data_IF_364015056807
#
_entry.id   IF_364015056807
#
_cell.length_a   1.000
_cell.length_b   1.000
_cell.length_c   1.000
_cell.angle_alpha   90.00
_cell.angle_beta   90.00
_cell.angle_gamma   90.00
#
_symmetry.space_group_name_H-M   'P 1'
#
loop_
_entity.id
_entity.type
_entity.pdbx_description
1 polymer ?
#
# COMPACT_ATOMS: atom_id res chain seq x y z
N UNK A 1 -0.45 -6.65 -28.66
CA UNK A 1 0.39 -8.02 -27.87
C UNK A 1 -0.79 -9.26 -27.26
N UNK A 2 -0.74 -10.23 -27.12
CA UNK A 2 -1.34 -11.10 -27.04
C UNK A 2 -1.68 -10.87 -25.21
N UNK A 3 -3.15 -11.60 -24.95
CA UNK A 3 -3.29 -11.16 -23.77
C UNK A 3 -2.50 -11.63 -22.56
N UNK A 4 -2.09 -13.05 -22.81
CA UNK A 4 -1.04 -13.41 -21.86
C UNK A 4 0.05 -12.83 -21.55
N UNK A 5 0.71 -11.99 -22.81
CA UNK A 5 1.95 -11.41 -22.56
C UNK A 5 1.01 -9.81 -21.70
N UNK A 6 -0.04 -9.81 -21.62
CA UNK A 6 -0.18 -8.31 -21.38
C UNK A 6 -0.52 -8.60 -19.66
N UNK A 7 -1.00 -9.50 -19.40
CA UNK A 7 -1.14 -10.12 -18.14
C UNK A 7 -0.27 -10.29 -17.41
N UNK A 8 0.98 -10.83 -18.25
CA UNK A 8 2.49 -11.47 -17.45
C UNK A 8 3.23 -9.94 -17.25
N UNK A 9 3.10 -8.88 -18.30
CA UNK A 9 3.69 -7.73 -18.03
C UNK A 9 2.79 -6.88 -16.78
N UNK A 10 2.12 -7.12 -16.31
CA UNK A 10 0.90 -6.02 -15.81
C UNK A 10 1.64 -7.10 -13.75
N UNK A 11 1.90 -8.13 -14.09
CA UNK A 11 1.53 -9.04 -12.89
C UNK A 11 3.27 -8.55 -12.71
N UNK A 12 4.37 -8.86 -13.06
CA UNK A 12 5.84 -8.37 -12.72
C UNK A 12 5.55 -6.64 -13.05
N UNK A 13 5.38 -5.75 -13.18
CA UNK A 13 4.91 -4.65 -12.95
C UNK A 13 4.54 -4.32 -11.32
N UNK A 14 3.59 -5.00 -11.01
CA UNK A 14 2.68 -4.72 -9.73
C UNK A 14 4.01 -5.83 -8.63
N UNK A 15 4.53 -6.78 -9.15
CA UNK A 15 5.76 -7.30 -8.70
C UNK A 15 6.74 -6.61 -8.29
N UNK A 16 7.18 -5.91 -9.28
CA UNK A 16 7.99 -4.92 -8.91
C UNK A 16 8.09 -3.80 -8.04
N UNK A 17 6.73 -2.94 -8.05
CA UNK A 17 6.15 -1.77 -7.17
C UNK A 17 6.39 -2.19 -5.74
N UNK A 18 5.61 -3.96 -5.36
CA UNK A 18 5.87 -4.34 -4.18
C UNK A 18 7.35 -4.98 -3.29
N UNK A 19 8.21 -5.06 -4.41
CA UNK A 19 9.85 -5.54 -4.11
C UNK A 19 10.53 -3.63 -4.27
N UNK A 20 10.19 -2.65 -4.56
CA UNK A 20 10.84 -1.67 -4.30
C UNK A 20 10.22 -0.86 -3.32
N UNK A 21 8.59 -1.64 -2.64
CA UNK A 21 8.58 -1.10 -1.40
C UNK A 21 9.19 -1.80 -0.13
N UNK A 22 9.30 -3.03 -0.36
CA UNK A 22 10.11 -3.56 0.39
C UNK A 22 11.52 -3.79 0.75
N UNK A 23 12.79 -3.43 -0.32
CA UNK A 23 13.47 -2.84 -0.36
C UNK A 23 13.49 -1.65 0.25
N UNK A 24 12.94 -0.29 -0.27
CA UNK A 24 12.72 0.90 0.16
C UNK A 24 12.51 0.85 1.68
N UNK A 25 11.61 0.46 2.24
CA UNK A 25 11.55 -0.17 3.62
C UNK A 25 12.75 -0.12 4.46
N UNK A 26 13.25 -1.28 4.02
CA UNK A 26 14.46 -1.88 4.07
C UNK A 26 16.08 -1.22 4.08
N UNK A 27 15.91 -0.33 3.51
CA UNK A 27 17.04 0.44 3.45
C UNK A 27 16.57 1.85 4.24
N UNK A 28 15.72 2.04 5.06
CA UNK A 28 15.34 2.95 5.71
C UNK A 28 15.04 2.69 7.22
N UNK A 29 15.50 1.35 7.54
CA UNK A 29 15.18 0.70 9.15
C UNK A 29 15.96 1.35 9.54
N UNK A 30 17.84 1.34 9.76
CA UNK A 30 18.85 2.11 10.38
C UNK A 30 18.61 3.24 10.06
N UNK A 31 18.55 4.50 9.01
CA UNK A 31 18.53 5.66 9.07
C UNK A 31 17.48 6.29 10.07
N UNK A 32 16.11 5.45 10.19
CA UNK A 32 15.26 6.07 10.42
C UNK A 32 15.55 5.46 12.39
N UNK A 33 16.05 4.25 12.75
CA UNK A 33 16.61 4.24 14.28
C UNK A 33 17.67 5.34 14.73
N UNK A 34 18.34 5.39 13.37
CA UNK A 34 19.58 6.35 14.01
C UNK A 34 19.05 7.67 13.91
N UNK A 35 18.13 8.50 13.15
CA UNK A 35 17.14 9.36 13.53
C UNK A 35 16.27 9.18 14.81
N UNK A 36 16.04 8.26 15.06
CA UNK A 36 14.99 8.21 16.60
C UNK A 36 13.65 8.08 16.26
N UNK A 37 13.34 8.03 15.31
CA UNK A 37 11.88 7.93 14.38
C UNK A 37 10.95 6.87 14.96
N UNK A 38 11.11 5.90 15.73
CA UNK A 38 10.48 5.17 16.69
C UNK A 38 9.56 5.83 17.40
N UNK A 39 8.15 5.34 17.20
CA UNK A 39 7.05 6.29 17.33
C UNK A 39 6.78 5.51 19.02
N UNK A 40 6.39 4.20 19.35
CA UNK A 40 6.58 3.61 20.55
C UNK A 40 7.63 3.30 21.69
N UNK A 41 7.30 3.39 22.49
CA UNK A 41 8.05 3.73 23.68
C UNK A 41 8.71 2.00 23.95
N UNK A 42 8.09 1.47 23.73
CA UNK A 42 8.30 -0.58 23.54
C UNK A 42 7.33 -1.22 22.67
N UNK A 43 8.41 -1.04 21.45
CA UNK A 43 7.87 -1.59 20.48
C UNK A 43 7.43 -3.43 20.29
N UNK A 44 7.91 -4.05 21.31
CA UNK A 44 7.22 -5.00 22.10
C UNK A 44 5.88 -5.14 22.21
N UNK A 45 5.09 -3.93 22.94
CA UNK A 45 4.07 -4.48 23.50
C UNK A 45 2.99 -4.58 22.57
N UNK A 46 2.25 -5.82 22.83
CA UNK A 46 0.85 -5.91 21.36
C UNK A 46 -0.53 -5.18 21.20
N UNK A 47 -0.27 -4.49 22.59
CA UNK A 47 -1.47 -3.31 22.77
C UNK A 47 -1.03 -2.25 21.30
N UNK A 48 -0.20 -1.99 21.42
CA UNK A 48 0.34 -0.56 20.35
C UNK A 48 -0.62 -1.48 18.72
N UNK A 49 -0.55 -2.47 18.85
CA UNK A 49 -1.55 -3.01 17.45
C UNK A 49 -3.01 -2.65 17.57
N UNK A 50 -3.22 -2.63 18.37
CA UNK A 50 -4.81 -2.18 18.96
C UNK A 50 -4.65 -0.79 19.37
N UNK A 51 -4.16 -0.16 19.73
CA UNK A 51 -4.03 1.32 19.22
C UNK A 51 -4.10 1.97 18.14
N UNK A 52 -3.12 1.16 17.63
CA UNK A 52 -3.30 1.25 15.67
C UNK A 52 -4.48 1.17 14.93
N UNK A 53 -4.63 0.27 15.05
CA UNK A 53 -6.23 -0.26 14.91
C UNK A 53 -7.21 0.46 15.19
N UNK A 54 -7.31 1.03 16.04
CA UNK A 54 -8.32 1.91 16.78
C UNK A 54 -7.93 3.19 16.19
N UNK A 55 -6.44 3.90 15.80
CA UNK A 55 -5.96 5.15 15.08
C UNK A 55 -6.87 4.89 13.45
N UNK A 56 -6.39 3.89 13.19
CA UNK A 56 -7.00 3.60 11.54
C UNK A 56 -8.03 4.11 11.25
N UNK A 57 -8.96 2.93 12.09
CA UNK A 57 -10.61 3.15 12.34
C UNK A 57 -11.25 4.44 12.27
N UNK A 58 -10.66 5.19 13.70
CA UNK A 58 -10.61 6.89 13.75
C UNK A 58 -10.29 7.52 12.25
N UNK A 59 -9.46 7.48 11.53
CA UNK A 59 -8.91 8.20 10.29
C UNK A 59 -10.00 7.81 9.57
N UNK A 60 -10.36 6.10 9.01
CA UNK A 60 -11.04 5.81 8.42
C UNK A 60 -12.56 6.74 8.59
N UNK A 61 -13.14 6.85 9.73
CA UNK A 61 -14.35 7.47 9.99
C UNK A 61 -14.29 8.54 9.60
N UNK A 62 -13.06 9.36 10.03
CA UNK A 62 -13.12 10.87 9.39
C UNK A 62 -12.75 11.18 8.22
N UNK A 63 -12.05 10.28 7.26
CA UNK A 63 -12.34 10.61 5.88
C UNK A 63 -13.90 10.15 5.36
N UNK A 64 -14.25 9.38 6.00
CA UNK A 64 -16.13 9.12 5.47
C UNK A 64 -16.76 10.13 5.97
N UNK A 65 -16.52 10.86 7.02
CA UNK A 65 -17.57 12.24 7.36
C UNK A 65 -16.66 13.19 6.22
N UNK A 66 -15.74 13.40 5.89
CA UNK A 66 -15.04 14.43 5.32
C UNK A 66 -15.79 14.35 3.44
N UNK A 67 -15.51 12.84 3.28
CA UNK A 67 -16.58 13.14 1.71
C UNK A 67 -17.80 13.08 1.83
N UNK A 68 -18.97 12.65 3.11
CA UNK A 68 -19.94 12.88 3.00
C UNK A 68 -20.15 14.46 3.30
N UNK A 69 -19.23 15.40 3.51
CA UNK A 69 -19.75 16.92 3.35
C UNK A 69 -18.68 17.25 2.03
N UNK A 70 -18.58 16.30 0.94
CA UNK A 70 -17.77 17.23 -0.67
C UNK A 70 -16.52 17.65 -0.30
N UNK A 71 -15.68 17.39 1.08
CA UNK A 71 -14.75 18.07 1.33
C UNK A 71 -13.08 17.18 -0.05
N UNK A 72 -13.81 17.12 -1.56
CA UNK A 72 -12.80 16.32 -2.07
C UNK A 72 -11.22 17.13 -2.04
N UNK A 73 -11.01 18.51 -2.25
CA UNK A 73 -10.30 19.29 -2.74
C UNK A 73 -9.51 19.21 -1.04
N UNK A 74 -9.91 19.44 0.09
CA UNK A 74 -9.60 19.03 1.09
C UNK A 74 -8.76 17.81 1.32
N UNK A 75 -9.71 17.03 1.29
CA UNK A 75 -8.95 15.28 1.61
C UNK A 75 -8.04 15.56 0.47
N UNK A 76 -7.59 15.55 -0.98
CA UNK A 76 -6.19 15.82 -1.98
C UNK A 76 -5.46 16.37 -1.88
N UNK A 77 -5.61 17.73 -1.10
CA UNK A 77 -4.69 18.52 -0.07
C UNK A 77 -3.89 17.94 0.82
N UNK A 78 -4.67 17.23 1.65
CA UNK A 78 -4.26 16.64 3.08
C UNK A 78 -3.27 15.14 2.78
N UNK A 79 -4.30 14.53 1.36
CA UNK A 79 -3.36 13.28 1.11
C UNK A 79 -2.01 14.06 0.70
N UNK A 80 -1.57 14.94 -0.02
CA UNK A 80 -0.52 15.19 -0.73
C UNK A 80 0.61 15.93 -0.30
N UNK A 81 -0.36 16.80 1.49
CA UNK A 81 0.73 17.27 1.89
C UNK A 81 1.25 16.27 3.28
N UNK A 82 0.89 15.23 3.33
CA UNK A 82 1.17 14.59 4.47
C UNK A 82 1.67 13.54 3.29
N UNK A 83 1.76 12.66 2.04
CA UNK A 83 2.87 12.16 1.06
C UNK A 83 3.80 13.10 0.73
N UNK A 84 4.32 13.95 0.66
CA UNK A 84 5.06 15.33 0.86
C UNK A 84 5.50 15.16 2.01
N UNK A 85 5.01 15.40 3.51
CA UNK A 85 5.93 15.26 4.95
C UNK A 85 6.53 13.94 4.94
N UNK A 86 5.61 12.84 4.28
CA UNK A 86 6.70 11.20 4.97
C UNK A 86 7.90 11.34 3.26
N UNK A 87 7.52 11.68 2.24
CA UNK A 87 8.78 12.06 1.48
C UNK A 87 9.78 12.91 1.85
N UNK A 88 9.73 13.56 2.71
CA UNK A 88 10.95 14.68 3.04
C UNK A 88 11.05 13.94 4.21
N UNK A 89 10.33 12.90 5.44
CA UNK A 89 11.34 12.31 5.91
C UNK A 89 12.17 11.41 5.91
N UNK A 90 11.19 10.81 4.74
CA UNK A 90 12.61 9.98 3.88
C UNK A 90 13.65 10.01 3.84
N UNK A 91 13.72 11.59 2.89
CA UNK A 91 14.88 11.92 2.05
C UNK A 91 15.86 12.78 3.07
N UNK A 92 15.72 13.24 4.09
CA UNK A 92 16.05 13.82 5.02
C UNK A 92 16.58 12.86 5.59
N UNK A 93 16.04 11.54 5.72
CA UNK A 93 17.07 10.59 6.38
C UNK A 93 17.89 10.16 5.54
N UNK A 94 18.24 9.88 4.42
CA UNK A 94 18.90 9.70 3.72
C UNK A 94 20.29 10.79 3.41
N UNK A 95 19.68 11.73 3.05
CA UNK A 95 20.67 12.76 2.96
C UNK A 95 21.59 13.38 4.12
N UNK A 96 22.57 13.45 4.74
CA UNK A 96 23.00 13.80 5.97
C UNK A 96 22.15 15.61 5.74
N UNK A 97 22.54 16.04 6.95
CA UNK A 97 21.38 17.76 6.70
C UNK A 97 22.71 18.70 6.92
N UNK A 98 24.04 17.98 6.78
CA UNK A 98 24.81 19.06 6.66
C UNK A 98 25.30 19.13 5.21
N UNK A 99 24.84 18.54 3.81
CA UNK A 99 25.13 18.46 2.62
C UNK A 99 23.99 19.85 2.59
N UNK A 100 24.65 20.50 1.64
CA UNK A 100 23.68 22.08 1.72
C UNK A 100 22.67 22.43 2.66
N UNK A 101 22.96 23.00 4.03
CA UNK A 101 21.88 22.89 4.77
C UNK A 101 20.87 23.83 4.74
N UNK A 102 19.84 23.84 4.90
CA UNK A 102 18.67 24.74 4.95
C UNK A 102 17.36 24.24 6.01
N UNK A 103 17.13 24.80 6.81
CA UNK A 103 16.12 24.93 7.87
C UNK A 103 16.22 23.82 8.35
N UNK A 104 17.35 23.15 9.00
CA UNK A 104 16.91 21.86 10.10
C UNK A 104 17.46 20.83 8.99
N UNK A 105 17.39 20.58 7.69
CA UNK A 105 17.68 19.52 7.01
C UNK A 105 18.47 19.77 5.80
N UNK A 106 19.06 19.06 4.86
CA UNK A 106 19.53 19.06 3.91
C UNK A 106 18.41 19.77 2.63
N UNK A 107 18.84 20.76 1.78
CA UNK A 107 18.18 21.33 0.67
C UNK A 107 17.98 20.67 -0.37
N UNK A 108 18.55 19.32 -0.02
CA UNK A 108 18.36 18.27 -1.58
C UNK A 108 16.91 17.82 -0.68
N UNK A 109 17.29 17.50 -0.13
CA UNK A 109 15.57 16.86 0.68
C UNK A 109 14.46 17.74 0.79
N UNK A 110 14.33 19.32 1.39
CA UNK A 110 13.83 19.82 1.38
C UNK A 110 13.08 20.17 -0.57
N UNK A 111 14.00 20.25 -1.54
CA UNK A 111 13.90 20.52 -2.89
C UNK A 111 12.85 18.89 -3.51
N UNK A 112 13.33 17.75 -3.22
CA UNK A 112 12.86 16.81 -3.29
C UNK A 112 11.45 16.23 -2.99
N UNK A 113 11.02 16.71 -2.04
CA UNK A 113 10.15 16.64 -0.91
C UNK A 113 9.10 18.14 -1.81
N UNK A 114 9.43 18.98 -2.39
CA UNK A 114 8.71 19.91 -2.74
C UNK A 114 8.36 19.10 -4.23
N UNK A 115 9.33 18.77 -4.82
CA UNK A 115 9.05 18.21 -6.40
C UNK A 115 7.77 17.22 -6.71
N UNK A 116 8.29 15.78 -5.09
CA UNK A 116 6.74 15.29 -4.95
C UNK A 116 5.40 15.96 -5.04
N UNK A 117 5.35 16.98 -3.96
CA UNK A 117 4.08 17.96 -3.74
C UNK A 117 3.97 18.51 -5.29
N UNK A 118 4.57 19.03 -5.81
CA UNK A 118 4.15 19.93 -7.13
C UNK A 118 3.97 19.12 -8.31
N UNK A 119 4.62 17.93 -8.36
CA UNK A 119 4.33 16.74 -9.31
C UNK A 119 3.09 16.31 -9.18
N UNK A 120 2.59 15.95 -7.59
CA UNK A 120 1.20 15.40 -7.42
C UNK A 120 0.16 16.30 -8.08
N UNK A 121 0.35 17.66 -7.34
CA UNK A 121 -0.92 18.59 -7.95
C UNK A 121 -0.90 19.20 -8.94
N UNK A 122 0.47 19.44 -10.26
CA UNK A 122 0.52 19.85 -11.50
C UNK A 122 0.20 19.01 -12.63
N UNK A 123 0.84 17.86 -12.10
CA UNK A 123 0.73 16.45 -13.37
C UNK A 123 0.74 14.81 -12.60
N UNK A 124 -0.10 15.06 -12.20
CA UNK A 124 -0.45 13.50 -11.55
C UNK A 124 -0.78 12.31 -12.34
N UNK A 125 0.22 12.30 -13.35
CA UNK A 125 0.60 11.07 -14.03
C UNK A 125 0.38 9.51 -13.26
N UNK A 126 0.47 8.39 -14.04
CA UNK A 126 0.79 7.16 -13.09
C UNK A 126 2.26 6.99 -12.96
N UNK A 127 3.23 7.52 -13.55
CA UNK A 127 4.24 7.28 -13.09
C UNK A 127 4.60 8.38 -12.02
N UNK A 128 3.98 9.78 -11.45
CA UNK A 128 4.13 10.28 -10.41
C UNK A 128 3.62 9.83 -9.40
N UNK A 129 2.50 9.10 -9.41
CA UNK A 129 1.50 8.35 -9.03
C UNK A 129 1.87 7.58 -8.08
N UNK A 130 2.78 6.74 -8.71
CA UNK A 130 3.05 5.59 -8.15
C UNK A 130 4.42 5.91 -7.86
N UNK A 131 5.44 6.94 -8.31
CA UNK A 131 6.79 6.91 -7.59
C UNK A 131 6.58 8.17 -6.18
N UNK A 132 5.53 8.59 -6.60
CA UNK A 132 5.60 9.06 -4.64
C UNK A 132 4.74 7.99 -4.19
N UNK A 133 3.84 7.07 -4.85
CA UNK A 133 3.41 6.12 -3.67
C UNK A 133 4.29 5.14 -2.82
N UNK A 134 5.75 4.52 -4.04
CA UNK A 134 6.97 3.80 -3.93
C UNK A 134 7.61 4.57 -2.48
N UNK A 135 7.74 5.74 -2.71
CA UNK A 135 8.55 6.61 -1.47
C UNK A 135 7.67 6.26 -0.50
N UNK A 136 6.56 6.96 -0.64
CA UNK A 136 5.44 6.88 0.84
C UNK A 136 5.68 5.50 1.08
N UNK A 137 5.12 4.18 0.91
CA UNK A 137 4.65 3.21 1.36
C UNK A 137 6.13 2.58 1.85
N UNK A 138 7.25 2.80 1.38
CA UNK A 138 8.61 2.50 1.90
C UNK A 138 9.09 3.38 3.05
N UNK A 139 8.95 4.64 3.17
CA UNK A 139 8.68 5.41 4.34
C UNK A 139 7.75 4.86 5.72
N UNK A 140 6.51 4.50 5.00
CA UNK A 140 5.34 4.46 6.14
C UNK A 140 5.46 3.21 6.64
N UNK A 141 5.87 2.33 5.70
CA UNK A 141 6.40 0.65 6.52
C UNK A 141 7.36 0.68 7.00
N UNK A 142 8.80 1.03 6.76
CA UNK A 142 9.88 1.26 7.81
C UNK A 142 9.40 2.32 8.92
N UNK A 143 8.91 2.95 9.13
CA UNK A 143 8.33 3.83 10.01
C UNK A 143 7.58 2.86 11.09
N UNK A 144 6.65 2.11 10.59
CA UNK A 144 5.25 1.25 11.42
C UNK A 144 6.70 -0.43 11.51
N UNK A 145 7.49 -0.36 10.52
CA UNK A 145 8.56 -1.87 11.20
C UNK A 145 9.62 -1.19 11.93
N UNK A 146 9.96 -0.35 12.05
CA UNK A 146 10.73 0.63 13.40
C UNK A 146 10.11 0.74 14.79
N UNK A 147 8.64 0.70 14.76
CA UNK A 147 7.86 1.50 15.70
C UNK A 147 7.01 -0.07 16.14
N UNK A 148 7.23 -1.08 15.60
CA UNK A 148 6.69 -2.14 15.59
C UNK A 148 7.26 -3.28 16.31
N UNK A 149 7.16 -4.06 17.19
CA UNK A 149 8.28 -4.91 17.47
C UNK A 149 7.25 -6.59 16.75
N UNK A 150 8.24 -7.98 16.21
CA UNK A 150 7.63 -8.99 15.81
C UNK A 150 6.40 -9.43 16.17
N UNK A 151 6.21 -9.24 17.99
CA UNK A 151 4.72 -9.99 18.03
C UNK A 151 3.14 -8.76 17.74
N UNK A 152 3.55 -7.36 17.81
CA UNK A 152 2.66 -6.54 17.49
C UNK A 152 2.53 -6.19 15.81
N UNK A 153 3.56 -6.28 15.05
CA UNK A 153 3.48 -6.90 13.53
C UNK A 153 2.96 -7.87 13.08
N UNK A 154 2.96 -9.09 13.81
CA UNK A 154 2.09 -10.41 13.53
C UNK A 154 0.55 -10.03 13.92
N UNK A 155 0.74 -9.61 15.14
CA UNK A 155 -1.01 -9.06 15.60
C UNK A 155 -2.20 -8.58 14.42
N UNK A 156 -1.35 -7.54 14.28
CA UNK A 156 -1.58 -6.16 12.75
C UNK A 156 -1.56 -6.95 11.50
N UNK A 157 -0.70 -7.41 11.25
CA UNK A 157 -0.78 -8.53 9.92
C UNK A 157 -2.37 -9.28 10.05
N UNK A 158 -2.23 -9.97 10.82
CA UNK A 158 -3.14 -11.21 11.15
C UNK A 158 -4.79 -10.52 11.32
N UNK A 159 -4.61 -9.53 12.47
CA UNK A 159 -6.17 -8.72 11.97
C UNK A 159 -6.35 -7.91 11.23
N UNK A 160 -5.88 -7.67 10.04
CA UNK A 160 -6.30 -6.95 9.12
C UNK A 160 -6.43 -7.89 7.88
N UNK A 161 -5.40 -9.20 8.07
CA UNK A 161 -6.18 -9.81 7.13
C UNK A 161 -7.61 -10.74 7.25
N UNK A 162 -7.61 -11.05 8.43
CA UNK A 162 -8.98 -11.47 8.71
C UNK A 162 -10.38 -10.49 9.03
N UNK A 163 -9.64 -9.03 9.09
CA UNK A 163 -10.99 -7.90 8.42
C UNK A 163 -11.02 -8.15 7.38
N UNK A 164 -10.67 -8.15 6.08
CA UNK A 164 -10.75 -8.30 4.82
C UNK A 164 -10.91 -9.73 4.53
N UNK A 165 -10.74 -10.70 4.94
CA UNK A 165 -11.32 -12.11 4.34
C UNK A 165 -12.78 -11.88 4.95
N UNK A 166 -12.94 -11.24 5.95
CA UNK A 166 -14.53 -10.86 6.56
C UNK A 166 -15.26 -10.29 5.62
N UNK A 167 -14.64 -9.02 5.14
CA UNK A 167 -15.47 -7.85 4.39
C UNK A 167 -15.58 -8.69 3.21
N UNK A 168 -15.00 -9.09 2.26
CA UNK A 168 -14.86 -9.83 0.88
C UNK A 168 -15.80 -11.19 1.40
N UNK A 169 -15.19 -11.91 1.98
CA UNK A 169 -16.24 -13.16 1.93
C UNK A 169 -17.41 -13.12 2.86
N UNK A 170 -17.72 -12.48 3.82
CA UNK A 170 -18.55 -12.68 4.84
C UNK A 170 -19.71 -11.55 4.68
N UNK A 171 -19.24 -10.43 4.04
CA UNK A 171 -20.88 -9.18 4.10
C UNK A 171 -20.75 -8.88 2.66
N UNK A 172 -20.02 -9.39 1.34
CA UNK A 172 -20.07 -9.54 -0.12
C UNK A 172 -20.60 -7.54 -0.35
N UNK A 173 -20.35 -6.81 0.60
CA UNK A 173 -20.75 -5.34 0.35
C UNK A 173 -19.56 -4.71 -0.87
N UNK A 174 -18.98 -5.21 -1.17
CA UNK A 174 -17.45 -4.89 -1.93
C UNK A 174 -18.24 -5.07 -3.38
N UNK A 175 -19.53 -5.77 -3.81
CA UNK A 175 -19.86 -5.74 -5.08
C UNK A 175 -20.94 -4.87 -5.07
N UNK A 176 -21.19 -3.81 -4.76
CA UNK A 176 -22.12 -2.68 -4.77
C UNK A 176 -22.27 -1.52 -4.24
N UNK A 177 -21.16 -0.96 -3.64
CA UNK A 177 -20.40 0.38 -3.86
C UNK A 177 -19.85 0.92 -4.76
N UNK A 178 -20.41 1.38 -5.98
CA UNK A 178 -19.69 2.02 -7.15
C UNK A 178 -20.26 3.84 -6.50
N UNK A 179 -18.89 4.28 -7.17
CA UNK A 179 -18.93 6.03 -6.91
C UNK A 179 -18.49 6.94 -5.68
N UNK A 180 -17.37 7.11 -5.69
CA UNK A 180 -17.33 8.63 -4.90
C UNK A 180 -15.65 9.04 -4.45
N UNK A 181 -14.35 7.95 -4.73
CA UNK A 181 -13.39 8.00 -4.57
C UNK A 181 -12.61 8.26 -5.47
N UNK A 182 -12.86 7.94 -6.46
CA UNK A 182 -11.62 7.90 -8.16
C UNK A 182 -11.58 9.07 -8.45
N UNK A 183 -12.17 10.44 -8.37
CA UNK A 183 -11.64 11.52 -8.89
C UNK A 183 -10.34 12.38 -8.30
N UNK A 184 -10.33 11.89 -6.98
CA UNK A 184 -8.96 12.32 -5.92
C UNK A 184 -7.76 12.52 -6.88
N UNK A 185 -7.10 11.24 -7.70
CA UNK A 185 -5.92 11.32 -8.26
C UNK A 185 -4.70 11.22 -7.35
N UNK A 186 -4.77 10.50 -6.21
CA UNK A 186 -4.20 10.33 -5.27
C UNK A 186 -2.96 9.36 -4.95
N UNK A 187 -2.17 9.66 -4.58
CA UNK A 187 -0.95 8.37 -4.35
C UNK A 187 -1.09 7.36 -3.35
N UNK A 188 -2.89 7.12 -3.67
CA UNK A 188 -2.99 5.45 -2.23
C UNK A 188 -3.67 4.36 -3.34
N UNK A 189 -4.04 4.68 -4.70
CA UNK A 189 -4.13 3.59 -5.88
C UNK A 189 -2.49 3.88 -6.48
N UNK A 190 -2.23 2.24 -6.36
CA UNK A 190 -0.73 2.13 -7.43
C UNK A 190 -1.24 1.70 -8.85
N UNK A 191 -1.06 2.36 -10.29
CA UNK A 191 -1.62 2.15 -11.81
C UNK A 191 -0.60 1.18 -12.15
N UNK A 192 -0.48 0.04 -13.19
CA UNK A 192 0.61 -0.45 -13.69
C UNK A 192 -0.42 -0.39 -15.36
N UNK A 193 -0.06 0.02 -15.89
CA UNK A 193 -0.57 0.50 -17.58
C UNK A 193 -0.32 -0.96 -18.09
N UNK A 194 -1.31 -1.18 -19.02
CA UNK A 194 -1.14 -2.54 -19.68
C UNK A 194 -0.82 -1.85 -21.37
N UNK A 195 -0.51 -1.08 -21.68
CA UNK A 195 -0.37 -0.04 -22.84
C UNK A 195 1.01 0.65 -21.94
N UNK A 196 1.60 1.11 -23.77
CA UNK A 196 2.42 2.31 -23.18
C UNK A 196 1.73 3.62 -23.82
N UNK A 197 0.87 3.79 -24.30
CA UNK A 197 0.22 4.52 -24.36
C UNK A 197 -0.91 5.15 -23.74
N UNK A 198 -1.26 4.37 -22.57
CA UNK A 198 -1.76 4.70 -21.29
C UNK A 198 -1.44 5.96 -20.66
N UNK A 199 -2.39 7.04 -20.36
CA UNK A 199 -2.51 7.97 -19.66
C UNK A 199 -3.59 8.32 -18.47
N UNK A 200 -3.48 8.20 -17.69
CA UNK A 200 -4.16 8.15 -16.29
C UNK A 200 -4.87 10.20 -16.19
N UNK A 201 -4.21 10.86 -17.07
CA UNK A 201 -4.97 12.09 -16.93
C UNK A 201 -6.45 12.08 -17.87
N UNK A 202 -6.34 11.21 -19.15
CA UNK A 202 -6.97 11.31 -19.97
C UNK A 202 -8.37 9.48 -20.07
N UNK A 203 -7.95 9.02 -18.82
CA UNK A 203 -8.36 7.62 -18.39
C UNK A 203 -9.63 8.07 -17.88
N UNK A 204 -10.95 7.92 -18.11
CA UNK A 204 -12.24 7.89 -17.94
C UNK A 204 -12.34 6.79 -16.63
N UNK A 205 -12.69 7.41 -15.00
CA UNK A 205 -12.61 6.53 -13.86
C UNK A 205 -12.82 5.04 -14.17
N UNK A 206 -12.32 3.66 -14.16
CA UNK A 206 -12.99 2.72 -14.64
C UNK A 206 -13.68 1.76 -13.22
N UNK A 207 -14.75 0.79 -13.28
CA UNK A 207 -15.46 0.85 -12.32
C UNK A 207 -14.99 -0.36 -11.36
N UNK A 208 -13.57 -0.48 -11.17
CA UNK A 208 -13.00 -1.74 -10.66
C UNK A 208 -11.73 -1.05 -9.54
N UNK A 209 -11.89 -0.20 -8.86
CA UNK A 209 -10.67 -0.60 -7.50
C UNK A 209 -11.74 -0.52 -6.03
N UNK A 210 -12.52 -1.17 -6.10
CA UNK A 210 -12.89 -1.67 -4.45
C UNK A 210 -11.41 -1.85 -3.73
N UNK A 211 -11.17 -1.05 -3.17
CA UNK A 211 -9.93 -1.23 -1.74
C UNK A 211 -8.91 -0.15 -1.87
N UNK A 212 -9.63 0.97 -1.85
CA UNK A 212 -8.56 2.00 -0.83
C UNK A 212 -9.73 2.22 0.16
N UNK A 213 -9.69 1.82 1.55
CA UNK A 213 -10.42 2.50 2.47
C UNK A 213 -11.45 3.67 2.18
N UNK A 214 -12.74 3.12 2.01
CA UNK A 214 -13.84 3.39 3.25
C UNK A 214 -15.32 3.41 2.67
N UNK A 215 -16.29 2.95 4.05
CA UNK A 215 -17.45 2.82 3.50
C UNK A 215 -18.20 3.65 3.19
N UNK A 216 -19.41 3.54 2.40
CA UNK A 216 -20.90 3.51 2.51
C UNK A 216 -21.92 4.63 2.75
N UNK A 217 -22.39 5.01 1.48
CA UNK A 217 -23.81 5.48 1.91
C UNK A 217 -24.74 5.14 1.00
N UNK A 218 -25.93 4.64 1.20
CA UNK A 218 -27.20 4.76 0.33
C UNK A 218 -28.36 5.92 0.58
N UNK A 219 -28.62 6.82 -0.45
CA UNK A 219 -29.76 7.77 -0.55
C UNK A 219 -30.76 7.20 -1.60
N UNK A 220 -32.22 6.77 -1.11
CA UNK A 220 -33.05 6.98 -1.92
C UNK A 220 -33.67 7.93 -1.89
N UNK A 221 -34.57 8.36 -3.09
CA UNK A 221 -35.90 9.36 -3.50
C UNK A 221 -35.08 10.75 -4.49
N UNK A 222 -35.37 10.28 -5.56
CA UNK A 222 -36.57 10.99 -6.29
C UNK A 222 -36.71 12.16 -6.48
N UNK A 223 -37.39 12.37 -7.75
CA UNK A 223 -37.83 13.57 -8.60
C UNK A 223 -37.10 14.59 -9.89
N UNK A 224 -37.10 14.42 -11.07
CA UNK A 224 -37.96 15.28 -11.62
C UNK A 224 -36.97 16.83 -12.37
N UNK A 225 -36.61 16.91 -13.32
CA UNK A 225 -36.85 18.07 -14.76
C UNK A 225 -36.14 17.39 -15.45
N UNK A 226 -36.80 17.28 -16.92
CA UNK A 226 -36.87 17.06 -17.94
C UNK A 226 -36.04 18.43 -18.77
N UNK A 227 -35.59 18.00 -19.48
CA UNK A 227 -35.33 18.86 -20.67
C UNK A 227 -34.83 17.97 -22.23
N UNK A 228 -34.99 17.85 -23.14
CA UNK A 228 -34.47 16.87 -24.08
C UNK A 228 -33.70 17.98 -25.09
N UNK A 229 -32.68 17.38 -26.20
CA UNK A 229 -32.18 17.58 -27.58
C UNK A 229 -30.99 16.86 -27.88
N UNK A 230 -31.05 16.66 -29.10
CA UNK A 230 -30.66 14.75 -29.45
C UNK A 230 -29.40 14.96 -30.19
N UNK A 231 -28.54 13.53 -30.86
CA UNK A 231 -27.99 13.01 -31.50
C UNK A 231 -26.24 12.80 -31.04
N UNK A 232 -26.27 11.24 -30.37
CA UNK A 232 -24.77 11.12 -30.29
C UNK A 232 -25.01 9.37 -30.28
N UNK A 233 -24.34 8.50 -31.24
CA UNK A 233 -25.27 7.38 -31.74
C UNK A 233 -24.58 6.22 -30.48
N UNK A 234 -25.88 5.51 -29.55
CA UNK A 234 -25.77 5.06 -28.57
C UNK A 234 -25.16 3.23 -29.26
N UNK A 235 -24.01 3.06 -28.71
CA UNK A 235 -23.77 1.63 -28.76
C UNK A 235 -24.17 1.21 -27.30
N UNK A 236 -25.17 0.65 -27.52
CA UNK A 236 -25.61 0.01 -25.99
C UNK A 236 -24.55 -1.07 -25.21
N UNK A 237 -24.19 -1.08 -24.18
CA UNK A 237 -23.89 -1.92 -23.62
C UNK A 237 -24.89 -2.28 -22.24
N UNK A 238 -25.48 -3.28 -22.18
CA UNK A 238 -26.25 -3.86 -21.62
C UNK A 238 -25.54 -3.75 -20.16
N UNK A 239 -26.23 -3.85 -18.95
CA UNK A 239 -25.97 -3.87 -17.73
C UNK A 239 -25.45 -5.31 -17.33
N UNK A 240 -24.56 -5.72 -17.76
CA UNK A 240 -24.02 -7.20 -16.87
C UNK A 240 -23.29 -7.72 -17.29
N UNK A 241 -21.93 -7.59 -18.33
CA UNK A 241 -21.07 -7.83 -18.20
C UNK A 241 -19.55 -7.17 -17.30
N UNK A 242 -19.51 -6.83 -17.04
CA UNK A 242 -17.90 -6.39 -16.41
C UNK A 242 -16.61 -6.86 -17.17
N UNK A 243 -16.15 -6.23 -17.86
CA UNK A 243 -14.97 -6.22 -18.74
C UNK A 243 -14.15 -7.36 -18.05
N UNK A 244 -13.90 -8.37 -18.80
CA UNK A 244 -12.32 -8.70 -18.34
C UNK A 244 -11.27 -8.39 -17.52
N UNK A 245 -10.28 -8.90 -16.42
CA UNK A 245 -9.43 -7.96 -16.14
C UNK A 245 -8.48 -7.53 -17.08
N UNK A 246 -8.54 -8.25 -18.08
CA UNK A 246 -7.40 -7.81 -18.90
C UNK A 246 -7.75 -7.23 -20.26
N UNK A 247 -8.83 -6.95 -20.60
CA UNK A 247 -9.57 -6.11 -21.44
C UNK A 247 -9.43 -4.29 -21.13
N UNK A 248 -9.23 -4.36 -19.43
CA UNK A 248 -9.04 -3.05 -18.94
C UNK A 248 -7.47 -2.26 -19.33
N UNK A 249 -7.89 -0.93 -19.47
CA UNK A 249 -6.29 -0.63 -19.87
C UNK A 249 -5.07 -0.96 -18.92
N UNK A 250 -5.52 -1.14 -17.51
CA UNK A 250 -4.69 -0.64 -16.49
C UNK A 250 -4.99 -1.41 -15.48
N UNK A 251 -4.17 -1.68 -14.22
CA UNK A 251 -4.76 -3.14 -13.32
C UNK A 251 -4.04 -1.64 -12.40
N UNK A 252 -4.69 -1.47 -11.03
CA UNK A 252 -4.79 -0.91 -9.72
C UNK A 252 -4.66 -1.68 -8.88
N UNK A 253 -4.01 -1.19 -7.73
CA UNK A 253 -4.22 -1.90 -6.89
C UNK A 253 -3.79 -0.73 -5.60
N UNK A 254 -4.22 -0.94 -4.20
CA UNK A 254 -3.98 -0.11 -3.01
C UNK A 254 -2.77 -0.21 -2.71
N UNK A 255 -1.98 1.06 -2.09
CA UNK A 255 -1.13 1.52 -1.78
C UNK A 255 -0.90 0.62 -0.22
N UNK A 256 -2.02 0.41 0.42
CA UNK A 256 -1.85 -0.35 1.48
C UNK A 256 -1.44 -1.85 1.47
N UNK A 257 -1.96 -2.48 0.39
CA UNK A 257 -1.57 -3.76 0.41
C UNK A 257 -0.14 -4.38 0.25
N UNK A 258 1.26 -3.15 -0.50
CA UNK A 258 2.09 -3.26 -0.61
C UNK A 258 2.84 -2.99 0.93
N UNK A 259 2.28 -2.08 1.55
CA UNK A 259 2.98 -1.37 2.68
C UNK A 259 2.76 -2.17 3.57
N UNK A 260 1.12 -3.11 4.14
CA UNK A 260 0.81 -3.70 5.95
C UNK A 260 1.83 -5.21 5.51
N UNK A 261 2.28 -6.00 4.67
CA UNK A 261 3.03 -6.54 4.75
C UNK A 261 4.55 -6.74 4.87
N UNK A 262 4.81 -5.69 3.87
CA UNK A 262 6.01 -4.83 4.27
C UNK A 262 6.44 -4.06 5.64
N UNK A 263 5.65 -4.07 6.29
CA UNK A 263 5.85 -3.65 8.05
C UNK A 263 6.64 -4.84 8.84
N UNK A 264 5.95 -5.81 8.35
CA UNK A 264 6.65 -7.13 9.00
C UNK A 264 8.56 -7.22 8.74
N UNK A 265 8.37 -7.23 7.12
CA UNK A 265 9.56 -7.23 6.58
C UNK A 265 10.53 -6.56 7.40
N UNK A 266 10.11 -4.81 7.55
CA UNK A 266 10.86 -3.83 8.07
C UNK A 266 11.71 -4.38 9.75
N UNK A 267 10.26 -5.09 10.23
CA UNK A 267 9.75 -5.20 11.92
C UNK A 267 10.89 -6.21 12.21
N UNK A 268 11.25 -7.01 11.31
CA UNK A 268 11.89 -8.46 10.92
C UNK A 268 13.66 -7.65 10.66
N UNK A 269 14.02 -7.21 10.20
CA UNK A 269 15.04 -6.17 9.78
C UNK A 269 15.41 -5.86 10.93
N UNK A 270 14.52 -4.45 11.83
CA UNK A 270 15.42 -4.17 12.86
C UNK A 270 15.15 -4.88 14.47
N UNK A 271 14.61 -6.12 14.50
CA UNK A 271 14.22 -6.50 15.73
C UNK A 271 14.69 -8.34 15.65
N UNK A 272 15.33 -8.85 14.03
CA UNK A 272 15.77 -9.87 13.79
C UNK A 272 17.13 -10.70 15.60
N UNK A 273 16.96 -11.52 15.97
CA UNK A 273 17.76 -12.01 17.30
C UNK A 273 19.15 -12.21 16.51
N UNK A 274 20.46 -11.66 17.03
CA UNK A 274 21.61 -12.37 16.48
C UNK A 274 21.32 -13.82 16.24
N UNK A 275 21.32 -14.88 16.56
CA UNK A 275 20.97 -15.83 15.94
C UNK A 275 20.50 -16.06 14.54
N UNK A 276 19.90 -15.17 14.54
CA UNK A 276 19.20 -15.06 13.12
C UNK A 276 20.37 -15.01 12.12
N UNK A 277 20.68 -15.56 11.32
CA UNK A 277 21.84 -15.42 9.49
C UNK A 277 21.82 -14.28 9.12
N UNK A 278 22.48 -13.39 8.85
CA UNK A 278 22.07 -12.18 7.78
C UNK A 278 22.33 -12.73 6.26
N UNK A 279 21.69 -12.80 5.45
CA UNK A 279 21.53 -12.56 3.84
C UNK A 279 22.57 -11.67 3.23
N UNK A 280 23.82 -11.31 2.89
CA UNK A 280 24.29 -10.16 2.28
C UNK A 280 23.91 -10.36 0.87
N UNK A 281 23.07 -8.90 0.56
CA UNK A 281 22.53 -8.83 -1.03
C UNK A 281 23.03 -7.05 -1.42
N UNK A 282 23.21 -7.20 -2.17
CA UNK A 282 23.24 -6.22 -2.77
C UNK A 282 24.48 -4.55 -1.87
N UNK A 283 25.07 -5.40 -1.10
CA UNK A 283 26.18 -4.56 0.04
C UNK A 283 25.18 -3.68 1.54
N UNK A 284 24.07 -5.03 1.41
CA UNK A 284 23.51 -4.81 2.33
C UNK A 284 23.61 -6.24 3.02
N UNK A 285 23.73 -5.67 4.37
CA UNK A 285 23.58 -7.49 5.80
C UNK A 285 21.81 -7.40 6.02
N UNK A 286 21.14 -8.26 5.61
CA UNK A 286 19.83 -8.30 5.91
C UNK A 286 19.56 -9.46 6.75
N UNK A 287 19.01 -9.55 7.90
CA UNK A 287 18.21 -10.78 8.61
C UNK A 287 17.27 -12.13 7.69
N UNK A 288 17.87 -13.25 7.63
CA UNK A 288 17.11 -14.40 6.92
C UNK A 288 15.78 -13.95 6.81
N UNK A 289 14.64 -14.16 7.96
CA UNK A 289 13.93 -13.81 8.53
C UNK A 289 12.79 -12.27 7.88
N UNK A 290 13.33 -11.35 7.52
CA UNK A 290 13.41 -10.51 6.20
C UNK A 290 12.95 -11.03 5.48
N UNK A 291 14.42 -11.50 4.12
CA UNK A 291 14.44 -12.28 3.32
C UNK A 291 12.86 -13.04 3.28
N UNK A 292 12.84 -14.10 4.15
CA UNK A 292 11.67 -14.93 4.13
C UNK A 292 10.37 -14.28 4.11
N UNK A 293 9.94 -13.31 4.93
CA UNK A 293 8.87 -12.28 5.25
C UNK A 293 8.79 -11.89 3.48
N UNK A 294 9.65 -11.30 2.75
CA UNK A 294 9.71 -10.86 1.72
C UNK A 294 9.36 -11.91 0.40
N UNK A 295 10.03 -12.76 0.18
CA UNK A 295 9.57 -13.80 -0.74
C UNK A 295 8.17 -14.48 -0.48
N UNK A 296 7.82 -14.64 0.80
CA UNK A 296 6.48 -15.35 1.24
C UNK A 296 5.23 -13.97 0.83
N UNK A 297 5.56 -12.88 0.70
CA UNK A 297 4.97 -11.50 0.77
C UNK A 297 4.87 -12.22 -0.91
N UNK A 298 5.76 -12.03 -1.71
CA UNK A 298 6.00 -11.85 -3.23
C UNK A 298 5.19 -13.34 -3.68
N UNK A 299 5.34 -14.58 -3.14
CA UNK A 299 4.60 -15.89 -2.93
C UNK A 299 2.89 -15.81 -3.12
N UNK A 300 2.34 -14.41 -2.11
CA UNK A 300 1.10 -14.91 -1.51
C UNK A 300 0.67 -13.70 -2.80
N UNK A 301 0.90 -12.54 -3.55
CA UNK A 301 1.25 -12.00 -4.46
C UNK A 301 0.98 -12.63 -5.95
N UNK A 302 1.97 -13.69 -5.59
CA UNK A 302 1.39 -14.24 -7.42
C UNK A 302 0.67 -15.19 -7.37
N UNK A 303 0.20 -16.16 -5.77
CA UNK A 303 -1.36 -16.82 -5.97
C UNK A 303 -2.52 -15.74 -5.78
N UNK A 304 -2.54 -14.73 -5.28
CA UNK A 304 -3.38 -13.50 -5.89
C UNK A 304 -3.51 -13.39 -7.27
N UNK A 305 -2.80 -12.83 -7.43
CA UNK A 305 -2.78 -12.25 -8.84
C UNK A 305 -3.09 -13.68 -10.22
N UNK A 306 -2.35 -14.53 -9.55
CA UNK A 306 -3.27 -16.12 -10.09
C UNK A 306 -4.58 -16.17 -10.34
N UNK A 307 -5.38 -15.98 -9.07
CA UNK A 307 -6.74 -16.22 -8.39
C UNK A 307 -7.39 -14.75 -9.37
N UNK A 308 -6.82 -13.41 -9.13
CA UNK A 308 -7.27 -12.56 -10.31
C UNK A 308 -7.54 -12.28 -11.61
N UNK A 309 -6.29 -13.13 -12.10
CA UNK A 309 -6.01 -13.27 -13.86
C UNK A 309 -7.41 -14.65 -14.09
N UNK A 310 -7.70 -15.10 -12.75
CA UNK A 310 -8.66 -16.34 -13.48
C UNK A 310 -10.50 -15.49 -13.46
N UNK A 311 -10.38 -14.53 -12.94
CA UNK A 311 -12.13 -13.80 -12.51
C UNK A 311 -12.60 -13.97 -11.30
N UNK A 312 -11.68 -14.71 -10.31
CA UNK A 312 -11.97 -14.29 -8.91
C UNK A 312 -11.96 -13.50 -8.21
N UNK A 313 -12.98 -12.22 -7.55
CA UNK A 313 -12.52 -11.69 -6.55
C UNK A 313 -12.27 -12.18 -5.57
N UNK A 314 -11.05 -12.02 -4.92
CA UNK A 314 -10.65 -12.76 -3.43
C UNK A 314 -9.97 -11.71 -2.52
N UNK A 315 -9.96 -12.03 -1.09
CA UNK A 315 -9.81 -10.98 -0.28
C UNK A 315 -8.06 -10.85 -0.76
N UNK A 316 -7.18 -9.60 -0.71
CA UNK A 316 -6.11 -9.27 -0.56
C UNK A 316 -5.15 -9.64 0.33
N UNK A 317 -5.42 -9.02 1.33
CA UNK A 317 -4.17 -8.90 2.71
C UNK A 317 -4.21 -10.82 3.18
N UNK A 318 -5.30 -11.26 3.02
CA UNK A 318 -5.02 -13.10 3.75
C UNK A 318 -3.75 -13.60 3.00
N UNK A 319 -3.65 -13.40 1.54
CA UNK A 319 -2.87 -13.93 0.83
C UNK A 319 -1.25 -13.39 0.93
N UNK A 320 -1.52 -12.24 1.04
CA UNK A 320 -0.26 -11.24 0.98
C UNK A 320 0.53 -11.32 2.27
N UNK A 321 -0.44 -10.92 3.36
CA UNK A 321 0.27 -10.95 4.95
C UNK A 321 0.09 -12.30 5.49
N UNK A 322 -0.64 -13.78 5.24
CA UNK A 322 -0.46 -14.69 5.48
C UNK A 322 0.99 -15.11 4.58
N UNK A 323 1.10 -14.75 3.64
CA UNK A 323 2.84 -15.14 2.82
C UNK A 323 3.96 -15.02 3.70
N UNK A 324 3.56 -13.36 3.56
CA UNK A 324 5.03 -12.86 4.39
C UNK A 324 4.86 -13.37 6.13
N UNK A 325 3.73 -13.80 6.95
CA UNK A 325 3.78 -14.10 8.09
C UNK A 325 4.34 -15.71 7.48
N UNK A 326 3.85 -16.38 6.71
CA UNK A 326 4.30 -18.04 6.82
C UNK A 326 5.85 -17.90 5.89
N UNK A 327 6.35 -17.04 5.40
CA UNK A 327 7.74 -17.02 4.91
C UNK A 327 9.17 -16.45 5.78
N UNK A 328 8.50 -15.47 6.81
CA UNK A 328 8.96 -14.79 8.28
C UNK A 328 9.01 -16.19 9.10
N UNK A 329 8.18 -17.40 9.31
CA UNK A 329 8.25 -18.17 10.45
C UNK A 329 8.85 -19.44 9.97
N UNK A 330 8.87 -19.72 8.79
CA UNK A 330 9.36 -20.85 8.14
C UNK A 330 11.11 -20.89 8.05
N UNK A 331 11.58 -18.83 7.90
CA UNK A 331 13.08 -19.03 8.31
C UNK A 331 13.23 -18.92 9.61
N UNK A 332 12.31 -18.18 10.56
CA UNK A 332 12.58 -18.45 11.86
C UNK A 332 13.11 -19.48 12.36
N UNK A 333 11.89 -20.55 11.99
CA UNK A 333 12.01 -21.68 12.65
C UNK A 333 13.29 -22.63 11.94
N UNK A 334 13.85 -22.28 10.68
CA UNK A 334 14.79 -23.08 9.98
C UNK A 334 16.39 -22.31 10.18
N UNK A 335 16.10 -20.99 10.82
CA UNK A 335 17.23 -19.75 11.88
C UNK A 335 17.63 -20.64 13.37
N UNK A 336 17.00 -21.79 13.37
CA UNK A 336 16.75 -22.25 15.05
C UNK A 336 16.11 -21.76 15.97
N UNK A 337 15.14 -20.69 15.78
CA UNK A 337 14.12 -19.85 16.62
C UNK A 337 12.60 -21.01 17.15
N UNK A 338 12.84 -21.34 18.59
CA UNK A 338 11.31 -21.71 18.75
C UNK A 338 10.61 -21.07 18.19
N UNK A 339 8.85 -21.74 17.96
CA UNK A 339 7.97 -20.80 17.96
C UNK A 339 7.36 -19.43 18.59
N UNK A 340 7.45 -20.06 19.86
CA UNK A 340 7.97 -18.61 20.86
C UNK A 340 8.69 -17.81 20.44
N UNK A 341 9.61 -17.60 20.08
CA UNK A 341 10.41 -16.72 19.89
C UNK A 341 10.76 -16.14 18.71
N UNK A 342 10.10 -16.84 17.75
CA UNK A 342 9.91 -16.68 16.37
C UNK A 342 8.93 -15.41 16.71
N UNK A 343 7.60 -15.85 17.00
CA UNK A 343 6.54 -14.82 17.47
C UNK A 343 6.62 -13.67 18.33
N UNK A 344 8.06 -13.44 19.02
CA UNK A 344 8.31 -12.70 19.95
C UNK A 344 7.93 -12.77 21.37
N UNK A 345 7.75 -13.96 22.00
CA UNK A 345 7.08 -14.28 23.55
C UNK A 345 8.63 -14.83 23.34
N UNK A 346 8.92 -14.57 24.91
CA UNK A 346 10.09 -14.95 25.53
C UNK A 346 11.49 -14.54 24.90
N UNK A 347 11.48 -13.39 24.56
CA UNK A 347 12.92 -12.99 24.45
C UNK A 347 12.54 -11.15 25.12
#
# INVERSE_FOLDING_TARGET
MDQRTRAIVAALGIAGIFLLVQLGALALVEPFERAGLQATENPQNATNSLVYVGALLAMTAFMLLAFRYDLEVVIRGLIVLVGGYIGFIVLASIVPASVVPLAGASAIAWAAAGAIVLGLLVHPEWYVIDAAGIVMGAGAAGLFGISFGILPALVLLAALAVYDAISVYGTEHMLTLAEGVMDLRVPVVLVVPLSLSYSFLDADAPDSVAEADEGGRETADNEQGVDESPDGENSGEAPGDEPAPLDREALFIGLGDAVIPTVLVASAAAFAPESVPNVAAGGFSVPATAVGAMIGTVIGLAVLLRMVLRGRAHAGLPLLNGGAIAGYLLVAVASGLSLAQAVGLGV
#
